data_IF_401811575980
#
_entry.id   IF_401811575980
#
_cell.length_a   1.000
_cell.length_b   1.000
_cell.length_c   1.000
_cell.angle_alpha   90.00
_cell.angle_beta   90.00
_cell.angle_gamma   90.00
#
_symmetry.space_group_name_H-M   'P 1'
#
loop_
_entity.id
_entity.type
_entity.pdbx_description
1 polymer ?
#
# COMPACT_ATOMS: atom_id res chain seq x y z
N UNK A 1 -17.80 -45.82 15.19
CA UNK A 1 -17.86 -44.88 14.16
C UNK A 1 -16.69 -44.61 13.73
N UNK A 2 -15.55 -45.00 13.55
CA UNK A 2 -14.55 -44.50 12.72
C UNK A 2 -14.05 -45.31 11.14
N UNK A 3 -15.06 -45.87 11.01
CA UNK A 3 -14.31 -46.65 9.45
C UNK A 3 -14.53 -46.10 8.34
N UNK A 4 -15.49 -44.81 8.55
CA UNK A 4 -15.68 -44.12 6.84
C UNK A 4 -15.04 -42.99 6.89
N UNK A 5 -14.73 -42.11 8.03
CA UNK A 5 -13.13 -41.25 7.61
C UNK A 5 -11.67 -41.48 7.42
N UNK A 6 -11.65 -42.85 8.01
CA UNK A 6 -9.98 -43.32 7.63
C UNK A 6 -10.35 -43.95 6.08
N UNK A 7 -11.08 -43.96 5.37
CA UNK A 7 -11.66 -44.48 3.91
C UNK A 7 -11.54 -43.16 3.47
N UNK A 8 -12.40 -42.34 3.72
CA UNK A 8 -12.15 -40.97 2.82
C UNK A 8 -11.03 -40.11 2.66
N UNK A 9 -10.52 -39.82 3.80
CA UNK A 9 -9.07 -39.76 3.85
C UNK A 9 -7.74 -40.58 2.73
N UNK A 10 -8.16 -42.01 2.63
CA UNK A 10 -7.44 -43.09 1.98
C UNK A 10 -7.70 -42.00 0.29
N UNK A 11 -8.88 -42.25 0.07
CA UNK A 11 -9.25 -41.71 -1.12
C UNK A 11 -8.78 -40.36 -1.50
N UNK A 12 -9.06 -39.07 -0.63
CA UNK A 12 -8.60 -38.26 -1.10
C UNK A 12 -7.26 -37.96 -1.31
N UNK A 13 -6.26 -38.78 -0.47
CA UNK A 13 -5.11 -38.59 -0.68
C UNK A 13 -4.09 -39.51 -2.12
N UNK A 14 -5.92 -40.76 -2.37
CA UNK A 14 -5.21 -41.16 -3.68
C UNK A 14 -5.03 -40.69 -4.73
N UNK A 15 -6.90 -39.86 -4.76
CA UNK A 15 -6.80 -38.93 -6.17
C UNK A 15 -5.98 -37.79 -6.35
N UNK A 16 -4.84 -37.39 -4.94
CA UNK A 16 -4.34 -35.73 -5.62
C UNK A 16 -3.05 -36.90 -5.76
N UNK A 17 -2.80 -38.00 -5.64
CA UNK A 17 -1.56 -38.35 -6.40
C UNK A 17 -2.14 -38.43 -8.17
N UNK A 18 -3.08 -38.36 -8.51
CA UNK A 18 -2.66 -38.05 -9.79
C UNK A 18 -3.10 -36.68 -10.58
N UNK A 19 -2.04 -36.46 -11.68
CA UNK A 19 -2.04 -35.08 -12.37
C UNK A 19 -3.09 -34.13 -12.09
N UNK A 20 -4.23 -34.54 -12.07
CA UNK A 20 -5.46 -34.33 -12.21
C UNK A 20 -6.52 -33.55 -10.44
N UNK A 21 -6.36 -34.60 -9.68
CA UNK A 21 -6.42 -34.54 -8.27
C UNK A 21 -5.23 -33.61 -7.72
N UNK A 22 -4.52 -33.74 -8.60
CA UNK A 22 -3.41 -32.77 -7.86
C UNK A 22 -3.23 -31.34 -8.16
N UNK A 23 -3.98 -30.61 -9.45
CA UNK A 23 -4.66 -29.61 -10.09
C UNK A 23 -5.87 -29.19 -9.08
N UNK A 24 -6.75 -29.74 -8.55
CA UNK A 24 -7.96 -29.70 -8.04
C UNK A 24 -7.55 -29.33 -6.80
N UNK A 25 -7.00 -30.31 -5.85
CA UNK A 25 -6.39 -29.83 -4.77
C UNK A 25 -5.57 -28.59 -4.77
N UNK A 26 -4.90 -27.83 -5.46
CA UNK A 26 -4.10 -26.90 -5.46
C UNK A 26 -4.89 -25.72 -5.49
N UNK A 27 -5.97 -25.79 -6.44
CA UNK A 27 -7.47 -24.76 -6.42
C UNK A 27 -7.65 -24.42 -5.09
N UNK A 28 -7.89 -25.90 -4.73
CA UNK A 28 -9.03 -25.61 -3.25
C UNK A 28 -7.92 -25.28 -2.29
N UNK A 29 -6.40 -25.41 -2.33
CA UNK A 29 -6.09 -24.89 -1.15
C UNK A 29 -5.91 -23.17 -1.32
N UNK A 30 -5.28 -22.70 -2.67
CA UNK A 30 -5.60 -21.49 -2.52
C UNK A 30 -6.94 -20.61 -2.26
N UNK A 31 -8.32 -21.02 -2.83
CA UNK A 31 -9.03 -20.91 -2.34
C UNK A 31 -9.31 -20.43 -0.71
N UNK A 32 -9.42 -21.44 -0.12
CA UNK A 32 -8.94 -21.65 1.27
C UNK A 32 -8.20 -20.48 2.03
N UNK A 33 -7.04 -20.35 1.50
CA UNK A 33 -6.30 -19.67 1.80
C UNK A 33 -6.69 -18.05 1.50
N UNK A 34 -7.45 -18.05 0.37
CA UNK A 34 -8.07 -16.77 0.38
C UNK A 34 -8.71 -16.09 1.25
N UNK A 35 -10.00 -17.08 1.26
CA UNK A 35 -10.85 -16.75 2.40
C UNK A 35 -10.25 -16.27 3.97
N UNK A 36 -9.23 -17.19 4.38
CA UNK A 36 -8.62 -17.45 5.75
C UNK A 36 -8.19 -15.89 5.52
N UNK A 37 -7.17 -15.88 4.54
CA UNK A 37 -6.63 -13.97 4.24
C UNK A 37 -7.17 -13.07 4.76
N UNK A 38 -8.57 -13.31 3.90
CA UNK A 38 -10.08 -11.78 4.00
C UNK A 38 -10.54 -12.12 5.13
N UNK A 39 -10.53 -13.17 5.50
CA UNK A 39 -11.10 -12.90 7.07
C UNK A 39 -10.06 -12.47 8.48
N UNK A 40 -8.85 -13.03 8.32
CA UNK A 40 -7.71 -12.44 9.32
C UNK A 40 -7.66 -10.77 9.22
N UNK A 41 -7.82 -10.63 7.44
CA UNK A 41 -7.73 -9.35 7.30
C UNK A 41 -8.14 -7.83 7.99
N UNK A 42 -9.88 -8.60 8.08
CA UNK A 42 -11.07 -8.26 8.32
C UNK A 42 -11.06 -8.08 10.37
N UNK A 43 -11.16 -9.17 10.77
CA UNK A 43 -10.98 -9.23 12.05
C UNK A 43 -9.86 -8.08 12.30
N UNK A 44 -8.19 -8.39 11.63
CA UNK A 44 -7.26 -7.20 11.98
C UNK A 44 -7.64 -5.69 12.31
N UNK A 45 -8.49 -5.55 11.14
CA UNK A 45 -8.82 -4.11 10.46
C UNK A 45 -9.70 -3.11 11.63
N UNK A 46 -10.53 -4.11 12.75
CA UNK A 46 -11.53 -3.53 13.33
C UNK A 46 -12.26 -2.55 12.63
N UNK A 47 -12.64 -3.16 11.50
CA UNK A 47 -14.13 -2.61 10.69
C UNK A 47 -15.01 -3.12 10.82
N UNK A 48 -16.47 -2.50 11.19
CA UNK A 48 -17.93 -3.89 11.10
C UNK A 48 -17.56 -3.76 9.45
N UNK A 49 -18.89 -4.98 9.26
CA UNK A 49 -19.17 -5.63 7.98
C UNK A 49 -19.42 -4.20 7.34
N UNK A 50 -20.46 -3.44 7.70
CA UNK A 50 -21.14 -2.94 7.43
C UNK A 50 -20.07 -1.44 7.22
N UNK A 51 -19.45 -0.82 7.81
CA UNK A 51 -18.05 -0.07 7.15
C UNK A 51 -17.41 -0.51 6.17
N UNK A 52 -17.25 -1.77 5.72
CA UNK A 52 -16.24 -2.26 4.83
C UNK A 52 -17.26 -2.41 3.55
N UNK A 53 -18.64 -2.60 4.21
CA UNK A 53 -19.64 -2.39 2.73
C UNK A 53 -19.33 -1.09 2.11
N UNK A 54 -19.47 -0.23 3.37
CA UNK A 54 -19.39 1.42 2.71
C UNK A 54 -18.56 1.83 2.10
N UNK A 55 -17.02 1.38 2.52
CA UNK A 55 -16.12 1.56 2.05
C UNK A 55 -15.59 0.73 0.07
N UNK A 56 -16.25 0.20 0.18
CA UNK A 56 -16.27 -0.94 -1.17
C UNK A 56 -17.64 -0.48 -1.94
N UNK A 57 -18.28 -0.32 -1.52
CA UNK A 57 -19.62 0.73 -2.42
C UNK A 57 -20.27 -0.47 -2.98
N UNK A 58 -20.82 -1.86 -1.50
CA UNK A 58 -21.84 -2.60 -1.63
C UNK A 58 -22.57 -3.09 -0.67
N UNK A 59 -23.42 -4.42 -0.58
CA UNK A 59 -24.33 -4.28 0.55
C UNK A 59 -23.52 -5.60 1.47
N UNK A 60 -23.85 -5.15 2.92
CA UNK A 60 -23.57 -5.68 3.84
C UNK A 60 -23.57 -7.23 3.91
N UNK A 61 -24.30 -7.65 3.54
CA UNK A 61 -24.74 -8.87 2.26
C UNK A 61 -24.11 -10.04 1.63
N UNK A 62 -23.29 -8.93 1.09
CA UNK A 62 -22.10 -9.19 -0.39
C UNK A 62 -20.45 -9.26 0.68
N UNK A 63 -20.83 -8.87 1.68
CA UNK A 63 -19.23 -8.37 2.45
C UNK A 63 -19.49 -9.79 3.50
N UNK A 64 -20.53 -10.16 4.10
CA UNK A 64 -21.10 -11.13 4.84
C UNK A 64 -20.76 -12.67 3.65
N UNK A 65 -21.47 -12.51 2.52
CA UNK A 65 -21.09 -13.75 1.23
C UNK A 65 -19.92 -13.81 1.22
N UNK A 66 -19.21 -13.01 1.17
CA UNK A 66 -17.28 -13.09 0.51
C UNK A 66 -17.03 -13.42 1.96
N UNK A 67 -16.76 -13.10 2.85
CA UNK A 67 -16.01 -13.46 4.41
C UNK A 67 -16.59 -14.79 4.95
N UNK A 68 -17.69 -15.73 4.77
CA UNK A 68 -17.72 -16.90 4.98
C UNK A 68 -18.42 -17.58 3.91
N UNK A 69 -18.35 -17.03 2.64
CA UNK A 69 -18.58 -18.19 1.47
C UNK A 69 -17.88 -19.27 0.94
N UNK A 70 -17.70 -20.22 0.06
CA UNK A 70 -17.51 -21.20 -0.52
C UNK A 70 -15.55 -21.02 -0.62
N UNK A 71 -15.46 -19.58 -0.53
CA UNK A 71 -13.49 -19.61 -1.56
C UNK A 71 -13.83 -19.54 -2.86
N UNK A 72 -14.99 -19.40 -3.62
CA UNK A 72 -14.90 -19.04 -5.18
C UNK A 72 -15.11 -17.27 -5.03
N UNK A 73 -13.88 -16.81 -4.65
CA UNK A 73 -13.68 -15.59 -5.06
C UNK A 73 -13.17 -14.91 -6.03
N UNK A 74 -13.06 -14.00 -6.87
CA UNK A 74 -12.31 -13.26 -7.97
C UNK A 74 -11.13 -12.56 -7.30
N UNK A 75 -10.05 -12.71 -7.96
CA UNK A 75 -8.71 -12.24 -7.66
C UNK A 75 -8.64 -10.30 -7.51
N UNK A 76 -9.81 -10.07 -8.47
CA UNK A 76 -9.86 -8.79 -8.15
C UNK A 76 -10.60 -8.21 -6.83
N UNK A 77 -11.79 -8.88 -6.13
CA UNK A 77 -12.74 -9.18 -5.27
C UNK A 77 -11.39 -9.07 -4.09
N UNK A 78 -10.77 -9.98 -3.63
CA UNK A 78 -9.62 -10.33 -2.97
C UNK A 78 -8.83 -8.81 -2.87
N UNK A 79 -7.95 -8.68 -3.90
CA UNK A 79 -7.63 -7.50 -4.11
C UNK A 79 -8.25 -6.00 -3.29
N UNK A 80 -9.16 -5.90 -4.14
CA UNK A 80 -10.20 -4.78 -3.10
C UNK A 80 -10.58 -4.96 -1.93
N UNK A 81 -10.91 -5.81 -1.09
CA UNK A 81 -11.18 -6.04 0.24
C UNK A 81 -9.88 -6.44 1.24
N UNK A 82 -8.98 -7.10 0.62
CA UNK A 82 -7.58 -6.01 1.53
C UNK A 82 -7.11 -4.88 1.29
N UNK A 83 -7.15 -4.67 -0.11
CA UNK A 83 -6.91 -2.72 0.04
C UNK A 83 -7.64 -1.91 0.92
N UNK A 84 -9.04 -2.15 1.44
CA UNK A 84 -10.34 -1.48 1.90
C UNK A 84 -9.83 -1.81 3.56
N UNK A 85 -9.34 -3.27 3.87
CA UNK A 85 -8.94 -3.05 5.24
C UNK A 85 -7.67 -3.00 5.57
N UNK A 86 -6.58 -2.12 4.79
CA UNK A 86 -5.16 -1.56 4.65
C UNK A 86 -4.03 -2.29 4.42
N UNK A 87 -4.38 -3.84 3.73
CA UNK A 87 -3.48 -4.32 3.72
C UNK A 87 -2.98 -4.56 1.67
N UNK A 88 -1.75 -4.90 1.27
CA UNK A 88 -1.75 -4.83 -0.57
C UNK A 88 -1.81 -6.65 -0.47
N UNK A 89 -2.41 -6.88 -1.69
CA UNK A 89 -2.25 -8.15 -2.03
C UNK A 89 -0.99 -8.29 -3.19
N UNK A 90 -0.57 -9.57 -2.37
CA UNK A 90 0.56 -10.18 -3.95
C UNK A 90 0.54 -11.23 -3.74
N UNK A 91 1.08 -11.88 -5.06
CA UNK A 91 1.22 -12.76 -5.31
C UNK A 91 1.95 -13.67 -5.72
N UNK A 92 2.53 -15.03 -5.31
CA UNK A 92 3.99 -15.50 -5.61
C UNK A 92 3.15 -17.44 -6.06
N UNK A 93 4.39 -17.33 -6.70
CA UNK A 93 4.19 -18.99 -7.29
C UNK A 93 5.44 -19.47 -7.26
N UNK A 94 5.10 -20.91 -6.76
CA UNK A 94 6.59 -22.08 -5.95
C UNK A 94 6.66 -23.02 -7.40
N UNK A 95 7.71 -23.84 -8.10
CA UNK A 95 8.10 -24.72 -8.84
C UNK A 95 6.56 -26.02 -7.99
N UNK A 96 5.76 -26.68 -8.14
CA UNK A 96 5.50 -27.55 -7.86
C UNK A 96 6.07 -29.15 -7.99
N UNK A 97 6.86 -28.80 -9.18
CA UNK A 97 8.17 -30.18 -9.14
C UNK A 97 9.18 -29.70 -9.44
N UNK A 98 10.43 -30.07 -8.81
CA UNK A 98 11.61 -30.18 -8.44
C UNK A 98 12.27 -29.53 -9.98
N UNK A 99 11.90 -30.16 -10.78
CA UNK A 99 12.37 -30.52 -11.98
C UNK A 99 12.42 -28.54 -12.64
N UNK A 100 11.34 -27.88 -12.13
CA UNK A 100 11.12 -26.94 -12.92
C UNK A 100 12.00 -25.60 -11.92
N UNK A 101 12.49 -24.94 -12.63
CA UNK A 101 12.77 -24.35 -12.42
C UNK A 101 12.28 -22.83 -11.86
N UNK A 102 12.54 -22.39 -10.53
CA UNK A 102 11.92 -21.20 -10.18
C UNK A 102 11.34 -19.91 -11.02
N UNK A 103 10.45 -19.13 -10.37
CA UNK A 103 10.17 -18.16 -11.50
C UNK A 103 10.87 -17.31 -11.28
N UNK A 104 11.78 -16.57 -11.87
CA UNK A 104 12.79 -15.13 -12.14
C UNK A 104 11.65 -14.26 -10.95
N UNK A 105 12.59 -13.69 -9.96
CA UNK A 105 11.59 -12.79 -9.03
C UNK A 105 12.69 -12.07 -9.58
N UNK A 106 11.36 -11.06 -10.35
CA UNK A 106 11.55 -9.58 -11.13
C UNK A 106 11.86 -8.82 -9.55
N UNK A 107 13.71 -8.85 -10.07
CA UNK A 107 13.96 -7.83 -8.78
C UNK A 107 13.38 -6.32 -8.99
N UNK A 108 12.37 -5.67 -8.40
CA UNK A 108 12.20 -4.60 -8.35
C UNK A 108 13.58 -3.84 -8.74
N UNK A 109 13.72 -3.76 -10.03
CA UNK A 109 14.72 -2.85 -10.75
C UNK A 109 14.66 -1.22 -9.44
N UNK A 110 15.04 -1.49 -8.53
CA UNK A 110 15.33 -0.02 -7.66
C UNK A 110 14.89 1.22 -8.39
N UNK A 111 12.92 1.11 -8.93
CA UNK A 111 13.64 2.91 -9.70
C UNK A 111 14.28 3.09 -8.25
N UNK A 112 14.86 3.53 -9.00
CA UNK A 112 15.97 5.31 -8.45
C UNK A 112 14.64 5.78 -8.02
N UNK A 113 13.97 5.86 -7.22
CA UNK A 113 13.63 6.96 -6.26
C UNK A 113 15.13 7.88 -6.11
N UNK A 114 15.03 8.50 -6.83
CA UNK A 114 16.01 9.25 -6.95
C UNK A 114 15.31 10.25 -5.85
N UNK A 115 15.54 9.68 -4.49
CA UNK A 115 15.68 10.84 -3.45
C UNK A 115 16.57 11.83 -4.61
N UNK A 116 15.65 13.09 -5.21
CA UNK A 116 15.97 13.85 -5.39
C UNK A 116 15.92 14.52 -4.05
N UNK A 117 16.97 14.66 -3.35
CA UNK A 117 17.29 15.64 -2.25
C UNK A 117 17.63 16.85 -3.06
N UNK A 118 16.81 17.93 -3.27
CA UNK A 118 16.38 18.99 -3.86
C UNK A 118 17.72 19.80 -3.05
N UNK A 119 18.74 19.75 -3.59
CA UNK A 119 19.62 20.81 -3.29
C UNK A 119 18.72 22.41 -3.14
N UNK A 120 18.65 22.75 -2.32
CA UNK A 120 17.99 24.72 -1.80
C UNK A 120 19.61 25.48 -1.89
N UNK A 121 19.61 26.85 -2.63
CA UNK A 121 20.37 27.74 -2.16
C UNK A 121 19.30 28.72 -1.16
N UNK A 122 19.99 28.44 0.07
CA UNK A 122 19.34 29.58 0.96
C UNK A 122 19.68 31.05 0.92
N UNK A 123 18.92 32.14 0.53
CA UNK A 123 18.71 33.45 0.65
C UNK A 123 18.14 33.97 1.81
N UNK A 124 18.71 34.82 2.81
CA UNK A 124 18.25 35.65 3.54
C UNK A 124 18.38 37.24 3.20
N UNK A 125 17.30 37.45 3.50
CA UNK A 125 16.65 39.04 3.56
C UNK A 125 16.00 39.36 4.94
N UNK A 126 16.66 41.03 5.42
CA UNK A 126 16.73 41.42 6.55
C UNK A 126 15.05 42.18 6.34
N UNK A 127 13.95 41.83 6.80
CA UNK A 127 12.82 42.81 7.19
C UNK A 127 12.23 43.35 8.36
N UNK A 128 11.84 44.51 7.79
CA UNK A 128 11.33 45.10 9.37
C UNK A 128 9.65 45.11 9.06
N UNK A 129 9.02 43.98 10.28
CA UNK A 129 7.70 44.16 10.79
C UNK A 129 7.60 44.72 12.16
N UNK A 130 6.67 45.18 12.71
CA UNK A 130 5.81 45.38 13.81
C UNK A 130 6.66 46.07 14.61
N UNK A 131 7.92 46.94 14.20
CA UNK A 131 9.53 47.61 14.88
C UNK A 131 9.89 46.77 15.54
N UNK A 132 10.23 45.73 15.12
CA UNK A 132 11.20 44.70 14.72
C UNK A 132 12.06 44.38 14.15
N UNK A 133 13.78 43.47 13.27
CA UNK A 133 14.12 43.31 12.20
C UNK A 133 14.04 42.04 12.35
N UNK A 134 13.76 41.21 11.58
CA UNK A 134 13.80 39.84 10.93
C UNK A 134 14.12 39.07 9.96
N UNK A 135 14.54 38.18 10.12
CA UNK A 135 14.96 37.17 8.27
C UNK A 135 14.13 36.61 8.03
N UNK A 136 13.92 36.83 6.61
CA UNK A 136 13.09 36.17 5.68
C UNK A 136 14.12 35.20 4.83
N UNK A 137 14.00 33.89 5.37
CA UNK A 137 14.72 32.66 4.88
C UNK A 137 14.16 32.14 3.55
N UNK A 138 14.77 32.81 2.28
CA UNK A 138 13.95 31.85 0.76
C UNK A 138 15.14 30.61 0.20
N UNK A 139 14.44 29.07 0.01
CA UNK A 139 15.02 28.38 -0.10
C UNK A 139 14.63 28.42 -1.58
N UNK A 140 15.98 28.35 -2.56
CA UNK A 140 15.75 27.95 -3.82
C UNK A 140 16.37 26.88 -4.18
N UNK A 141 15.87 26.04 -5.50
CA UNK A 141 16.26 25.27 -6.27
C UNK A 141 17.68 25.52 -6.61
N UNK A 142 18.60 24.69 -6.45
CA UNK A 142 20.20 24.55 -6.80
C UNK A 142 20.30 24.87 -8.17
N UNK A 143 21.27 26.24 -8.87
CA UNK A 143 21.09 26.48 -10.27
C UNK A 143 19.80 26.99 -11.23
N UNK A 144 18.93 27.22 -10.46
CA UNK A 144 17.75 27.81 -11.19
C UNK A 144 18.11 29.25 -10.47
N UNK A 145 18.77 30.62 -11.79
CA UNK A 145 19.07 31.85 -11.76
C UNK A 145 17.40 32.45 -11.22
N UNK A 146 17.94 33.40 -9.97
CA UNK A 146 16.69 33.74 -9.47
C UNK A 146 16.38 35.53 -10.23
N UNK A 147 15.41 35.53 -11.02
CA UNK A 147 14.98 36.95 -11.10
C UNK A 147 13.79 37.97 -11.06
N UNK A 148 13.62 37.93 -9.33
CA UNK A 148 13.04 39.07 -8.65
C UNK A 148 13.62 39.97 -8.09
N UNK A 149 13.18 41.29 -8.13
CA UNK A 149 13.94 42.41 -7.40
C UNK A 149 13.75 42.53 -6.15
N UNK A 150 13.23 41.85 -5.54
CA UNK A 150 13.10 41.43 -3.85
C UNK A 150 14.86 41.56 -3.67
N UNK A 151 15.31 40.71 -4.18
CA UNK A 151 16.78 40.31 -3.64
C UNK A 151 18.17 41.16 -3.43
N UNK A 152 17.76 42.42 -3.90
CA UNK A 152 19.18 43.35 -4.29
C UNK A 152 20.16 43.43 -2.85
N UNK A 153 19.47 43.01 -1.82
CA UNK A 153 20.33 42.73 -0.58
C UNK A 153 19.74 41.53 0.25
N UNK A 154 19.60 41.06 -0.83
CA UNK A 154 19.53 39.48 0.04
C UNK A 154 20.52 38.82 0.16
N UNK A 155 21.45 38.32 1.15
CA UNK A 155 22.70 37.57 1.39
C UNK A 155 22.62 35.77 1.07
N UNK A 156 23.37 35.22 0.35
CA UNK A 156 23.37 33.65 -0.06
C UNK A 156 23.68 32.86 1.49
N UNK A 157 23.23 32.54 2.02
CA UNK A 157 23.54 31.93 3.41
C UNK A 157 24.20 30.46 3.31
N UNK A 158 23.82 29.82 2.69
CA UNK A 158 24.62 28.66 2.43
C UNK A 158 23.56 27.52 1.52
N UNK A 159 23.37 26.04 1.58
CA UNK A 159 22.93 25.32 1.05
C UNK A 159 22.15 24.20 2.15
N UNK A 160 20.90 23.93 1.38
CA UNK A 160 20.53 22.67 2.66
C UNK A 160 19.70 21.98 1.82
N UNK A 161 19.10 20.20 2.27
CA UNK A 161 18.93 18.93 1.48
C UNK A 161 17.80 19.41 2.37
N UNK A 162 16.72 19.96 1.55
CA UNK A 162 15.30 19.67 2.52
C UNK A 162 14.33 18.51 1.55
N UNK A 163 14.17 17.55 2.39
CA UNK A 163 12.92 16.74 2.13
C UNK A 163 11.63 17.32 2.40
N UNK A 164 10.55 17.62 1.34
CA UNK A 164 9.39 18.47 1.43
C UNK A 164 8.58 17.68 1.25
N UNK A 165 7.81 17.24 2.26
CA UNK A 165 6.49 16.30 2.70
C UNK A 165 5.54 17.38 2.13
N UNK A 166 4.84 16.94 1.45
CA UNK A 166 3.73 17.41 0.98
C UNK A 166 2.84 17.64 1.84
N UNK A 167 2.76 18.51 3.16
CA UNK A 167 1.47 18.59 3.97
C UNK A 167 0.16 19.59 3.18
N UNK A 168 -1.10 19.01 2.92
CA UNK A 168 -1.74 19.86 2.35
C UNK A 168 -1.92 20.94 3.76
N UNK A 169 -1.38 22.11 3.49
CA UNK A 169 -2.15 23.29 4.38
C UNK A 169 -3.17 23.65 3.87
N UNK A 170 -4.01 23.21 5.05
CA UNK A 170 -5.36 23.88 5.74
C UNK A 170 -5.29 25.30 6.16
N UNK A 171 -6.30 25.79 4.62
CA UNK A 171 -5.74 27.53 5.38
C UNK A 171 -7.04 27.76 6.33
N UNK A 172 -6.39 27.77 7.65
CA UNK A 172 -7.65 28.82 8.95
C UNK A 172 -7.41 30.12 8.11
N UNK A 173 -8.70 30.00 7.90
CA UNK A 173 -9.24 31.65 8.56
C UNK A 173 -9.25 32.08 9.75
N UNK A 174 -8.36 32.72 9.85
CA UNK A 174 -8.21 33.64 11.47
C UNK A 174 -9.29 34.35 11.38
N UNK A 175 -10.94 34.20 12.04
CA UNK A 175 -11.88 35.17 11.73
C UNK A 175 -11.77 36.22 13.42
N UNK A 176 -11.08 37.62 12.85
CA UNK A 176 -11.17 38.72 13.95
C UNK A 176 -12.30 38.88 14.23
N UNK A 177 -12.32 38.78 15.33
CA UNK A 177 -13.82 39.44 16.61
C UNK A 177 -13.12 39.50 18.26
#
# INVERSE_FOLDING_TARGET
MTGNLERQLSTAALEAQTPEGARELAAAEIMVKASTLMWKAFEQSGLTQRQLADALDVSEGRVSQILHGDGNVRLSTLARYLRATGYLARLEAEPADPSVPPLRRRQPRRASRRQVTDEHDLYAVPIEHGGGTYLKLTAMPAGVPYGAPELASANHVGTTNTRMEWSPIGVREVANR
#
